data_IF_909657980698
#
_entry.id   IF_909657980698
#
_cell.length_a   1.000
_cell.length_b   1.000
_cell.length_c   1.000
_cell.angle_alpha   90.00
_cell.angle_beta   90.00
_cell.angle_gamma   90.00
#
_symmetry.space_group_name_H-M   'P 1'
#
loop_
_entity.id
_entity.type
_entity.pdbx_description
1 polymer ?
#
# COMPACT_ATOMS: atom_id res chain seq x y z
N UNK A 1 -13.40 2.02 16.24
CA UNK A 1 -12.30 1.69 16.44
C UNK A 1 -11.89 3.31 16.47
N UNK A 2 -10.49 3.64 17.29
CA UNK A 2 -9.87 5.06 17.61
C UNK A 2 -9.84 5.97 16.60
N UNK A 3 -9.06 5.27 15.37
CA UNK A 3 -8.62 6.16 13.79
C UNK A 3 -9.74 5.65 13.02
N UNK A 4 -11.12 5.59 13.06
CA UNK A 4 -12.07 5.35 12.39
C UNK A 4 -12.18 4.12 11.13
N UNK A 5 -11.15 2.82 11.40
CA UNK A 5 -10.67 1.93 10.84
C UNK A 5 -11.69 0.87 10.98
N UNK A 6 -12.09 -0.31 10.29
CA UNK A 6 -12.64 -1.60 10.40
C UNK A 6 -12.00 -2.43 10.68
N UNK A 7 -12.19 -3.68 10.61
CA UNK A 7 -11.37 -4.89 11.11
C UNK A 7 -11.83 -5.63 9.76
N UNK A 8 -10.48 -6.16 8.80
CA UNK A 8 -11.05 -7.05 7.84
C UNK A 8 -10.40 -8.45 8.32
N UNK A 9 -11.44 -9.75 7.81
CA UNK A 9 -10.68 -11.12 7.66
C UNK A 9 -11.06 -11.42 6.47
N UNK A 10 -9.88 -12.58 5.72
CA UNK A 10 -10.30 -13.10 4.48
C UNK A 10 -9.96 -14.22 4.26
N UNK A 11 -10.91 -15.51 4.39
CA UNK A 11 -10.48 -16.62 3.93
C UNK A 11 -10.00 -16.77 2.01
N UNK A 12 -8.86 -16.84 2.05
CA UNK A 12 -7.94 -16.68 0.17
C UNK A 12 -7.53 -18.16 0.10
N UNK A 13 -7.40 -18.47 -1.16
CA UNK A 13 -6.61 -19.48 -1.90
C UNK A 13 -5.08 -19.41 -1.62
N UNK A 14 -4.19 -20.40 -1.46
CA UNK A 14 -2.92 -20.12 -1.73
C UNK A 14 -2.53 -18.99 -3.00
N UNK A 15 -3.03 -19.24 -3.68
CA UNK A 15 -3.08 -18.22 -5.47
C UNK A 15 -3.79 -16.56 -4.78
N UNK A 16 -4.60 -16.19 -4.10
CA UNK A 16 -4.99 -15.31 -3.65
C UNK A 16 -4.30 -14.76 -2.42
N UNK A 17 -3.77 -15.84 -1.49
CA UNK A 17 -2.65 -14.90 -0.43
C UNK A 17 -1.37 -14.43 -0.90
N UNK A 18 -0.74 -15.40 -2.40
CA UNK A 18 0.51 -14.93 -3.39
C UNK A 18 -0.09 -13.64 -4.28
N UNK A 19 -1.26 -13.57 -4.83
CA UNK A 19 -1.43 -12.41 -4.67
C UNK A 19 -1.18 -10.82 -4.51
N UNK A 20 -1.50 -11.24 -2.92
CA UNK A 20 -1.97 -10.19 -1.80
C UNK A 20 -0.53 -9.91 -1.88
N UNK A 21 0.33 -11.24 -1.49
CA UNK A 21 1.68 -10.71 -0.99
C UNK A 21 2.42 -10.05 -1.82
N UNK A 22 2.33 -10.26 -3.02
CA UNK A 22 2.83 -9.94 -4.29
C UNK A 22 2.63 -8.10 -4.40
N UNK A 23 1.34 -7.90 -4.23
CA UNK A 23 0.89 -6.53 -4.03
C UNK A 23 1.54 -5.63 -3.39
N UNK A 24 1.37 -6.61 -1.90
CA UNK A 24 2.38 -5.67 -1.11
C UNK A 24 3.87 -5.38 -0.63
N UNK A 25 4.68 -6.88 -1.58
CA UNK A 25 5.81 -6.38 -2.14
C UNK A 25 6.04 -5.41 -2.98
N UNK A 26 4.73 -5.13 -4.20
CA UNK A 26 5.45 -3.72 -5.01
C UNK A 26 5.04 -2.27 -4.60
N UNK A 27 3.95 -2.73 -3.22
CA UNK A 27 3.98 -1.23 -3.68
C UNK A 27 3.96 -0.66 -1.68
N UNK A 28 4.05 -1.54 -0.97
CA UNK A 28 4.23 -1.30 0.63
C UNK A 28 5.92 -1.67 1.10
N UNK A 29 6.58 -1.25 0.42
CA UNK A 29 8.17 -0.63 0.14
C UNK A 29 7.95 0.59 1.19
N UNK A 30 9.28 0.72 1.98
CA UNK A 30 9.32 2.14 2.30
C UNK A 30 9.58 3.12 0.74
N UNK A 31 8.92 4.00 1.44
CA UNK A 31 8.21 5.34 0.15
C UNK A 31 7.81 5.20 -0.70
N UNK A 32 7.14 4.03 -0.77
CA UNK A 32 5.89 3.66 -1.50
C UNK A 32 4.53 4.12 -0.69
N UNK A 33 3.92 4.72 -1.62
CA UNK A 33 2.40 4.95 -1.54
C UNK A 33 2.28 6.18 -0.12
N UNK A 34 2.78 7.12 -0.26
CA UNK A 34 3.18 7.55 1.02
C UNK A 34 1.93 8.86 1.35
N UNK A 35 1.11 8.29 2.08
CA UNK A 35 -0.57 10.23 2.09
C UNK A 35 0.77 10.87 2.38
N UNK A 36 1.63 11.51 3.24
CA UNK A 36 2.13 12.55 3.35
C UNK A 36 2.75 13.11 2.39
N UNK A 37 3.53 12.19 1.19
CA UNK A 37 3.99 13.07 0.05
C UNK A 37 3.26 13.51 -0.73
N UNK A 38 3.64 15.00 -0.81
CA UNK A 38 2.54 15.70 -1.93
C UNK A 38 2.34 14.92 -3.39
N UNK A 39 3.08 13.84 -3.81
CA UNK A 39 2.52 13.13 -4.93
C UNK A 39 3.47 11.84 -4.10
N UNK A 40 2.95 10.88 -4.05
CA UNK A 40 2.63 9.71 -3.73
C UNK A 40 3.48 9.09 -4.58
N UNK A 41 4.73 8.43 -4.57
CA UNK A 41 5.20 7.35 -5.01
C UNK A 41 4.61 6.10 -5.74
N UNK A 42 3.79 6.00 -6.56
CA UNK A 42 2.72 4.56 -7.26
C UNK A 42 3.90 3.93 -7.84
N UNK A 43 4.18 4.45 -9.25
CA UNK A 43 4.78 3.92 -10.13
C UNK A 43 6.31 4.19 -9.72
N UNK A 44 7.10 2.93 -10.63
CA UNK A 44 8.85 3.08 -10.58
C UNK A 44 9.14 2.47 -9.10
N UNK A 45 10.66 3.18 -8.65
CA UNK A 45 10.97 2.68 -7.39
C UNK A 45 10.95 4.15 -6.62
N UNK A 46 10.89 4.53 -5.32
CA UNK A 46 10.87 5.63 -4.42
C UNK A 46 12.22 6.17 -4.38
N UNK A 47 12.77 7.55 -4.62
CA UNK A 47 13.93 7.95 -4.55
C UNK A 47 14.38 7.83 -3.07
N UNK A 48 15.95 7.66 -2.60
CA UNK A 48 16.24 7.63 -1.91
C UNK A 48 15.96 8.21 -0.53
N UNK A 49 15.54 10.04 -0.97
CA UNK A 49 15.20 10.55 0.18
C UNK A 49 13.69 10.09 0.57
N UNK A 50 12.80 9.87 0.15
CA UNK A 50 11.07 9.22 0.11
C UNK A 50 11.48 8.05 1.19
N UNK A 51 12.37 6.64 0.70
CA UNK A 51 12.86 6.15 1.47
C UNK A 51 13.18 6.25 2.82
N UNK A 52 14.02 7.12 3.17
CA UNK A 52 14.48 7.68 4.48
C UNK A 52 13.81 8.32 5.16
N UNK A 53 13.01 9.25 4.72
CA UNK A 53 11.88 10.31 5.40
C UNK A 53 10.56 9.06 5.55
N UNK A 54 10.19 8.09 5.00
CA UNK A 54 9.41 7.31 5.91
C UNK A 54 9.26 6.55 6.93
N UNK A 55 8.83 7.14 7.88
CA UNK A 55 8.66 6.74 9.49
C UNK A 55 7.96 5.68 9.73
N UNK A 56 6.80 5.56 8.88
CA UNK A 56 5.18 4.39 8.63
C UNK A 56 5.95 3.29 9.48
N UNK A 57 4.92 2.54 10.00
CA UNK A 57 5.07 1.49 10.15
C UNK A 57 4.93 0.41 8.95
N UNK A 58 4.95 -0.85 8.99
CA UNK A 58 4.82 -1.69 7.72
C UNK A 58 3.15 -2.18 8.07
N UNK A 59 2.56 -2.48 8.71
CA UNK A 59 1.08 -2.03 8.86
C UNK A 59 0.75 -0.98 8.30
N UNK A 60 0.97 0.19 8.38
CA UNK A 60 0.73 1.84 7.55
C UNK A 60 1.06 1.86 5.92
N UNK A 61 2.17 1.15 6.04
CA UNK A 61 2.56 1.02 4.40
C UNK A 61 1.69 0.06 3.75
N UNK A 62 1.71 -0.90 4.50
CA UNK A 62 0.20 -2.11 3.68
C UNK A 62 -0.94 -1.57 3.16
N UNK A 63 -1.66 -1.18 4.76
CA UNK A 63 -2.66 -0.04 4.64
C UNK A 63 -2.86 0.84 3.46
N UNK A 64 -1.50 1.83 3.19
CA UNK A 64 -1.64 2.97 2.25
C UNK A 64 -1.32 2.58 0.71
N UNK A 65 -0.99 1.04 1.07
CA UNK A 65 -0.15 0.34 -0.61
C UNK A 65 -1.83 -0.22 -1.05
N UNK A 66 -2.89 -0.58 0.23
CA UNK A 66 -4.22 -1.21 -0.65
C UNK A 66 -5.50 -0.15 -0.61
N UNK A 67 -5.08 0.67 -0.15
CA UNK A 67 -5.90 1.77 -0.58
C UNK A 67 -5.50 2.45 -1.79
N UNK A 68 -4.17 2.90 -2.33
CA UNK A 68 -3.11 3.18 -3.48
C UNK A 68 -3.96 2.01 -4.49
N UNK A 69 -3.78 1.05 -4.15
CA UNK A 69 -4.03 0.37 -5.65
C UNK A 69 -5.52 0.12 -5.60
N UNK A 70 -6.58 0.18 -4.89
CA UNK A 70 -7.71 -0.03 -5.02
C UNK A 70 -8.53 1.41 -5.61
N UNK A 71 -7.84 2.78 -5.37
CA UNK A 71 -8.31 3.51 -5.96
C UNK A 71 -7.86 3.56 -7.56
N UNK A 72 -6.14 3.48 -7.87
CA UNK A 72 -6.34 2.94 -9.25
C UNK A 72 -7.08 2.24 -10.08
N UNK A 73 -7.34 1.25 -9.45
CA UNK A 73 -8.01 0.08 -9.84
C UNK A 73 -9.00 0.74 -10.19
N UNK A 74 -10.04 1.44 -9.56
CA UNK A 74 -11.63 2.14 -9.14
C UNK A 74 -11.42 3.07 -10.58
N UNK A 75 -10.00 3.69 -10.81
CA UNK A 75 -10.06 5.23 -11.40
C UNK A 75 -9.52 4.12 -13.24
N UNK A 76 -9.08 3.03 -13.46
CA UNK A 76 -8.66 2.78 -14.54
C UNK A 76 -9.90 1.74 -15.27
N UNK A 77 -11.13 1.58 -13.99
CA UNK A 77 -12.17 0.99 -14.71
C UNK A 77 -12.31 -0.77 -15.11
N UNK A 78 -10.94 -1.18 -14.19
CA UNK A 78 -10.81 -2.42 -14.55
C UNK A 78 -11.36 -3.17 -12.99
#
# INVERSE_FOLDING_TARGET
DPDGMSRAILWATPALRAEIDAVLAAWAAPGKCNPNDETPCLDGQPDEAAVERDSRTAAQRRHDALSAVARATLASGQ
#
